data_IF_104384125291
#
_entry.id   IF_104384125291
#
_cell.length_a   1.000
_cell.length_b   1.000
_cell.length_c   1.000
_cell.angle_alpha   90.00
_cell.angle_beta   90.00
_cell.angle_gamma   90.00
#
_symmetry.space_group_name_H-M   'P 1'
#
loop_
_entity.id
_entity.type
_entity.pdbx_description
1 polymer ?
#
# COMPACT_ATOMS: atom_id res chain seq x y z
N UNK A 1 -9.95 16.09 -19.79
CA UNK A 1 -8.94 14.89 -19.93
C UNK A 1 -9.40 14.07 -20.27
N UNK A 2 -9.72 13.20 -21.08
CA UNK A 2 -10.00 11.64 -21.24
C UNK A 2 -9.17 10.72 -20.56
N UNK A 3 -9.36 9.97 -19.53
CA UNK A 3 -9.18 9.04 -19.13
C UNK A 3 -9.93 8.13 -19.46
N UNK A 4 -8.94 6.84 -20.15
CA UNK A 4 -9.57 5.85 -21.27
C UNK A 4 -9.88 5.07 -20.09
N UNK A 5 -10.90 3.65 -20.66
CA UNK A 5 -11.04 2.69 -19.75
C UNK A 5 -10.78 1.00 -20.46
N UNK A 6 -9.65 0.50 -20.96
CA UNK A 6 -9.53 -0.36 -22.02
C UNK A 6 -9.44 -2.11 -21.01
N UNK A 7 -10.04 -2.68 -21.77
CA UNK A 7 -10.50 -4.33 -21.27
C UNK A 7 -8.84 -4.48 -21.35
N UNK A 8 -8.59 -5.07 -20.28
CA UNK A 8 -7.14 -5.85 -19.97
C UNK A 8 -6.96 -7.01 -21.03
N UNK A 9 -8.05 -7.71 -20.96
CA UNK A 9 -8.05 -8.73 -21.54
C UNK A 9 -7.15 -10.09 -21.00
N UNK A 10 -6.32 -10.76 -21.70
CA UNK A 10 -5.51 -11.85 -21.62
C UNK A 10 -4.11 -10.68 -20.71
N UNK A 11 -3.15 -12.07 -20.12
CA UNK A 11 -1.91 -11.56 -19.85
C UNK A 11 -1.33 -10.42 -20.49
N UNK A 12 -1.25 -11.29 -21.86
CA UNK A 12 -0.23 -10.66 -22.78
C UNK A 12 -0.58 -9.26 -22.78
N UNK A 13 -2.47 -9.07 -23.36
CA UNK A 13 -2.85 -7.98 -23.88
C UNK A 13 -2.59 -6.85 -22.97
N UNK A 14 -2.76 -7.42 -21.37
CA UNK A 14 -2.27 -6.04 -20.16
C UNK A 14 -1.09 -5.77 -20.23
N UNK A 15 0.30 -7.04 -20.58
CA UNK A 15 1.65 -6.44 -20.56
C UNK A 15 1.91 -5.45 -21.73
N UNK A 16 1.30 -5.51 -22.89
CA UNK A 16 1.54 -4.96 -24.27
C UNK A 16 0.89 -3.51 -23.61
N UNK A 17 -0.15 -3.34 -23.27
CA UNK A 17 -0.82 -1.99 -23.09
C UNK A 17 0.13 -1.11 -21.60
N UNK A 18 0.40 -1.94 -20.93
CA UNK A 18 1.95 -0.92 -19.70
C UNK A 18 3.15 -0.62 -20.32
N UNK A 19 3.57 -1.85 -22.06
CA UNK A 19 4.85 -1.02 -22.18
C UNK A 19 4.82 0.50 -22.51
N UNK A 20 3.76 0.96 -23.16
CA UNK A 20 3.59 2.48 -23.49
C UNK A 20 3.73 3.26 -22.36
N UNK A 21 3.55 2.73 -21.39
CA UNK A 21 2.73 4.07 -20.14
C UNK A 21 3.43 3.50 -19.12
N UNK A 22 3.88 4.72 -17.96
CA UNK A 22 4.58 4.38 -16.78
C UNK A 22 3.37 4.30 -16.21
N UNK A 23 3.46 2.79 -15.50
CA UNK A 23 2.38 2.23 -14.43
C UNK A 23 2.26 2.77 -12.55
N UNK A 24 1.34 2.60 -12.40
CA UNK A 24 1.02 2.94 -10.78
C UNK A 24 1.85 2.38 -10.07
N UNK A 25 2.33 0.83 -10.12
CA UNK A 25 3.31 0.63 -9.37
C UNK A 25 4.63 0.59 -9.88
N UNK A 26 4.99 1.03 -10.49
CA UNK A 26 6.46 1.65 -10.64
C UNK A 26 6.53 3.34 -10.57
N UNK A 27 5.57 3.67 -10.85
CA UNK A 27 5.68 5.43 -10.55
C UNK A 27 6.61 5.97 -9.32
N UNK A 28 6.69 5.00 -8.40
CA UNK A 28 7.77 5.93 -7.34
C UNK A 28 8.49 5.65 -7.32
N UNK A 29 9.13 4.94 -8.70
CA UNK A 29 10.70 5.00 -9.17
C UNK A 29 11.00 6.32 -9.53
N UNK A 30 10.44 6.86 -10.43
CA UNK A 30 10.91 7.98 -10.67
C UNK A 30 10.81 9.09 -10.09
N UNK A 31 10.97 8.80 -8.47
CA UNK A 31 10.92 9.79 -7.43
C UNK A 31 11.99 9.13 -6.40
N UNK A 32 12.65 8.19 -6.73
CA UNK A 32 14.09 7.01 -6.58
C UNK A 32 13.06 6.62 -4.73
N UNK A 33 11.88 6.51 -4.68
CA UNK A 33 11.39 6.19 -3.46
C UNK A 33 10.89 4.28 -3.29
N UNK A 34 11.21 3.83 -4.56
CA UNK A 34 10.12 2.34 -4.67
C UNK A 34 11.54 1.09 -4.13
N UNK A 35 11.13 0.73 -3.31
CA UNK A 35 12.14 -0.22 -2.94
C UNK A 35 12.70 -1.75 -3.66
N UNK A 36 11.91 -1.34 -5.30
CA UNK A 36 12.68 -2.72 -5.72
C UNK A 36 12.64 -2.33 -7.14
N UNK A 37 12.78 -0.60 -7.70
CA UNK A 37 12.58 -0.35 -8.81
C UNK A 37 13.34 0.92 -8.42
N UNK A 38 14.57 1.05 -9.27
CA UNK A 38 15.16 2.74 -9.83
C UNK A 38 15.02 3.04 -11.16
N UNK A 39 14.98 4.70 -10.91
CA UNK A 39 14.92 5.27 -12.14
C UNK A 39 15.57 4.57 -13.92
N UNK A 40 16.66 3.78 -13.23
CA UNK A 40 17.22 3.46 -14.52
C UNK A 40 16.52 2.00 -15.00
N UNK A 41 15.81 1.19 -14.14
CA UNK A 41 15.41 -0.24 -14.09
C UNK A 41 13.74 0.32 -14.69
N UNK A 42 13.59 1.21 -14.53
CA UNK A 42 12.02 1.33 -15.83
C UNK A 42 12.71 2.12 -17.17
N UNK A 43 13.57 2.90 -16.84
CA UNK A 43 14.41 3.72 -18.73
C UNK A 43 14.61 2.40 -19.62
N UNK A 44 15.31 0.89 -18.67
CA UNK A 44 15.84 -0.33 -19.20
C UNK A 44 14.17 -1.05 -19.64
N UNK A 45 13.50 -0.95 -19.08
CA UNK A 45 12.45 -1.63 -19.41
C UNK A 45 11.79 -1.03 -20.47
N UNK A 46 11.29 0.61 -20.67
CA UNK A 46 10.85 1.45 -21.31
C UNK A 46 11.86 1.10 -22.64
N UNK A 47 12.64 0.99 -22.94
CA UNK A 47 13.84 1.24 -23.94
C UNK A 47 14.22 0.11 -24.53
N UNK A 48 13.67 -1.45 -24.06
CA UNK A 48 13.57 -2.40 -24.27
C UNK A 48 15.48 -2.74 -24.14
N UNK A 49 15.92 -2.00 -23.35
CA UNK A 49 17.21 -2.50 -22.76
C UNK A 49 17.23 -3.96 -21.71
N UNK A 50 16.38 -4.16 -21.44
CA UNK A 50 15.96 -4.81 -20.50
C UNK A 50 14.21 -5.83 -20.86
N UNK A 51 14.04 -6.68 -20.24
CA UNK A 51 12.80 -7.13 -20.13
C UNK A 51 12.04 -7.83 -19.04
N UNK A 52 11.20 -7.78 -18.72
CA UNK A 52 10.20 -8.28 -17.47
C UNK A 52 10.34 -9.87 -17.16
N UNK A 53 11.05 -10.48 -16.26
CA UNK A 53 11.12 -11.80 -16.52
C UNK A 53 9.47 -11.97 -16.10
N UNK A 54 9.47 -13.30 -17.74
CA UNK A 54 8.60 -14.09 -17.84
C UNK A 54 7.68 -14.95 -16.69
N UNK A 55 8.46 -15.04 -15.74
CA UNK A 55 8.18 -15.77 -14.55
C UNK A 55 7.80 -15.29 -13.77
N UNK A 56 6.84 -15.93 -13.00
CA UNK A 56 6.18 -14.88 -11.93
C UNK A 56 7.05 -15.39 -10.30
N UNK A 57 7.57 -14.83 -9.46
CA UNK A 57 8.26 -14.95 -8.90
C UNK A 57 7.22 -15.23 -7.18
N UNK A 58 8.11 -16.17 -6.76
CA UNK A 58 7.23 -16.71 -5.11
C UNK A 58 6.39 -15.48 -4.62
N UNK A 59 6.77 -14.16 -4.42
CA UNK A 59 6.19 -12.86 -4.07
C UNK A 59 4.71 -12.44 -4.44
N UNK A 60 5.00 -12.32 -5.90
CA UNK A 60 3.99 -12.47 -7.24
C UNK A 60 3.00 -13.60 -6.91
N UNK A 61 3.39 -14.38 -6.88
CA UNK A 61 2.68 -15.45 -7.03
C UNK A 61 1.54 -15.70 -5.76
N UNK A 62 2.48 -15.08 -4.27
CA UNK A 62 1.80 -15.16 -3.09
C UNK A 62 0.64 -13.99 -2.94
N UNK A 63 0.69 -12.77 -3.90
CA UNK A 63 0.12 -11.47 -4.32
C UNK A 63 -1.17 -11.96 -4.80
N UNK A 64 -1.12 -12.53 -6.16
CA UNK A 64 -1.98 -13.10 -7.01
C UNK A 64 -3.15 -14.06 -6.16
N UNK A 65 -2.40 -15.21 -5.71
CA UNK A 65 -3.30 -16.92 -4.84
C UNK A 65 -4.16 -15.72 -3.86
N UNK A 66 -3.66 -15.06 -2.95
CA UNK A 66 -4.14 -14.25 -1.79
C UNK A 66 -5.15 -13.07 -2.03
N UNK A 67 -4.79 -12.26 -2.89
CA UNK A 67 -5.80 -10.69 -3.48
C UNK A 67 -6.98 -11.35 -3.40
N UNK A 68 -7.82 -13.01 -3.73
CA UNK A 68 -9.13 -13.07 -3.68
C UNK A 68 -9.64 -12.92 -2.09
N UNK A 69 -8.39 -13.26 -1.34
CA UNK A 69 -8.93 -13.75 0.19
C UNK A 69 -9.04 -12.02 0.74
N UNK A 70 -7.97 -11.10 0.53
CA UNK A 70 -8.55 -10.02 0.99
C UNK A 70 -9.56 -8.93 0.49
N UNK A 71 -9.83 -9.77 -0.63
CA UNK A 71 -10.72 -8.61 -1.47
C UNK A 71 -12.25 -9.27 -0.78
N UNK A 72 -12.56 -10.79 -0.11
CA UNK A 72 -13.44 -11.54 0.54
C UNK A 72 -13.73 -10.92 1.99
N UNK A 73 -12.40 -10.53 2.65
CA UNK A 73 -12.52 -9.82 4.08
C UNK A 73 -12.67 -8.17 4.31
N UNK A 74 -12.52 -7.69 2.65
CA UNK A 74 -12.93 -6.58 2.63
C UNK A 74 -14.35 -6.08 2.76
N UNK A 75 -14.92 -7.42 1.79
CA UNK A 75 -16.58 -7.92 1.54
C UNK A 75 -17.26 -7.77 3.13
N UNK A 76 -16.41 -8.32 3.65
CA UNK A 76 -17.42 -8.87 5.24
C UNK A 76 -17.07 -8.02 6.38
N UNK A 77 -15.73 -6.77 5.89
CA UNK A 77 -15.28 -6.01 7.01
C UNK A 77 -16.41 -4.40 6.53
N UNK A 78 -16.38 -4.37 5.14
CA UNK A 78 -17.41 -3.21 4.92
C UNK A 78 -18.28 -3.39 3.97
N UNK A 79 -19.17 -3.69 4.85
CA UNK A 79 -20.55 -4.68 4.00
C UNK A 79 -21.47 -3.70 3.52
N UNK A 80 -21.01 -2.34 3.45
CA UNK A 80 -21.94 -1.01 3.21
C UNK A 80 -21.29 -0.38 1.97
N UNK A 81 -20.03 -1.26 1.53
CA UNK A 81 -18.99 -1.04 -0.07
C UNK A 81 -19.83 -1.65 -0.81
N UNK A 82 -19.85 -1.24 -2.31
CA UNK A 82 -20.45 -2.18 -3.32
C UNK A 82 -18.67 -2.19 -4.01
N UNK A 83 -18.31 -3.58 -3.92
CA UNK A 83 -17.10 -4.16 -4.17
C UNK A 83 -16.86 -4.61 -5.65
N UNK A 84 -15.96 -3.93 -6.38
CA UNK A 84 -15.87 -4.87 -8.28
C UNK A 84 -14.61 -5.05 -7.76
N UNK A 85 -14.15 -6.43 -8.05
CA UNK A 85 -12.72 -6.65 -8.08
C UNK A 85 -12.12 -6.74 -9.76
N UNK A 86 -11.23 -5.98 -9.63
CA UNK A 86 -10.63 -5.94 -11.05
C UNK A 86 -9.92 -6.70 -11.32
N UNK A 87 -10.40 -7.81 -11.64
CA UNK A 87 -9.88 -9.18 -11.91
C UNK A 87 -10.19 -10.01 -13.50
N UNK A 88 -9.37 -11.03 -13.72
CA UNK A 88 -10.04 -11.67 -14.71
C UNK A 88 -10.04 -11.15 -16.25
N UNK A 89 -10.60 -11.79 -16.93
CA UNK A 89 -10.79 -11.12 -19.18
C UNK A 89 -11.51 -9.80 -18.79
N UNK A 90 -11.88 -9.39 -17.62
CA UNK A 90 -12.84 -8.21 -17.87
C UNK A 90 -12.21 -7.33 -16.81
N UNK A 91 -10.96 -7.23 -16.57
CA UNK A 91 -10.11 -6.14 -15.94
C UNK A 91 -10.17 -5.13 -16.81
N UNK A 92 -10.01 -4.32 -15.86
CA UNK A 92 -9.96 -2.68 -16.83
C UNK A 92 -8.71 -2.07 -16.60
N UNK A 93 -7.84 -1.75 -17.65
CA UNK A 93 -6.65 -0.94 -17.60
C UNK A 93 -7.12 0.73 -17.59
N UNK A 94 -6.83 1.57 -16.95
CA UNK A 94 -6.70 2.59 -16.94
C UNK A 94 -5.84 3.58 -17.47
N UNK A 95 -5.76 4.67 -18.15
CA UNK A 95 -4.53 5.36 -19.27
C UNK A 95 -5.04 6.89 -19.13
N UNK A 96 -4.24 7.27 -18.76
CA UNK A 96 -3.76 9.01 -19.09
C UNK A 96 -3.21 8.93 -20.25
N UNK A 97 -3.76 8.99 -21.96
CA UNK A 97 -2.86 8.92 -22.79
C UNK A 97 -2.05 10.36 -23.09
N UNK A 98 -2.33 11.59 -22.37
CA UNK A 98 -1.79 12.86 -22.15
C UNK A 98 -0.36 12.83 -21.67
N UNK A 99 -0.13 11.99 -20.82
CA UNK A 99 1.32 11.45 -20.31
C UNK A 99 1.55 10.07 -20.30
N UNK A 100 1.12 9.52 -21.16
CA UNK A 100 1.37 8.03 -20.65
C UNK A 100 1.70 7.63 -19.84
N UNK A 101 0.38 7.62 -18.74
CA UNK A 101 0.17 7.26 -17.36
C UNK A 101 -0.47 6.25 -17.11
N UNK A 102 -0.36 4.82 -16.76
CA UNK A 102 -1.84 3.96 -16.45
C UNK A 102 -1.56 2.83 -15.17
N UNK A 103 -2.49 2.71 -15.03
CA UNK A 103 -2.75 1.94 -13.87
C UNK A 103 -3.75 0.76 -13.88
N UNK A 104 -3.76 -0.50 -13.15
CA UNK A 104 -4.92 -1.57 -12.87
C UNK A 104 -4.60 -1.48 -11.21
N UNK A 105 -6.16 -0.83 -11.49
CA UNK A 105 -6.39 -0.93 -9.36
C UNK A 105 -6.77 -2.54 -9.62
N UNK A 106 -6.76 -2.73 -8.05
CA UNK A 106 -7.09 -4.20 -7.67
C UNK A 106 -8.53 -3.92 -7.41
N UNK A 107 -9.53 -3.01 -6.59
CA UNK A 107 -10.63 -2.64 -6.30
C UNK A 107 -10.86 -1.53 -6.68
N UNK A 108 -11.97 -1.36 -7.10
CA UNK A 108 -13.22 -0.35 -7.14
C UNK A 108 -14.04 -0.60 -6.29
N UNK A 109 -14.30 0.19 -5.27
CA UNK A 109 -15.48 0.75 -4.29
C UNK A 109 -16.14 1.79 -4.17
N UNK A 110 -17.45 1.23 -4.33
CA UNK A 110 -18.71 2.59 -4.08
C UNK A 110 -19.00 2.33 -2.78
N UNK A 111 -18.67 3.59 -1.73
CA UNK A 111 -19.33 4.03 -0.57
C UNK A 111 -20.73 4.93 -0.59
N UNK A 112 -21.73 4.14 -0.34
CA UNK A 112 -22.81 5.14 -0.13
C UNK A 112 -22.63 6.79 0.44
N UNK A 113 -21.46 7.21 1.44
CA UNK A 113 -21.57 8.13 1.97
C UNK A 113 -20.14 8.80 1.28
N UNK A 114 -18.95 8.16 0.71
CA UNK A 114 -17.96 9.06 0.24
C UNK A 114 -18.09 8.83 -1.21
N UNK A 115 -19.20 8.05 -1.93
CA UNK A 115 -18.62 7.69 -3.84
C UNK A 115 -17.60 6.66 -3.99
N UNK A 116 -17.48 7.00 -5.11
CA UNK A 116 -16.58 6.06 -5.58
C UNK A 116 -15.41 6.15 -5.29
N UNK A 117 -14.74 5.06 -5.00
CA UNK A 117 -12.95 4.69 -3.99
C UNK A 117 -12.74 3.61 -4.98
N UNK A 118 -11.23 3.72 -4.97
CA UNK A 118 -10.43 2.46 -4.85
C UNK A 118 -9.25 2.03 -4.01
N UNK A 119 -9.06 0.59 -3.72
CA UNK A 119 -8.35 -0.04 -3.03
C UNK A 119 -7.52 -1.15 -3.22
N UNK A 120 -6.18 -0.69 -3.26
CA UNK A 120 -4.61 -1.26 -3.14
C UNK A 120 -4.33 -2.47 -2.36
N UNK A 121 -4.44 -3.64 -2.78
CA UNK A 121 -4.20 -4.81 -2.19
C UNK A 121 -2.48 -4.73 -2.32
N UNK A 122 -2.19 -5.44 -0.56
CA UNK A 122 -0.66 -5.74 -0.95
C UNK A 122 -0.69 -7.16 -0.18
N UNK A 123 0.07 -8.22 -0.46
CA UNK A 123 0.31 -9.43 0.32
C UNK A 123 1.56 -8.84 1.00
N UNK A 124 1.23 -8.92 2.50
CA UNK A 124 2.36 -8.54 2.90
C UNK A 124 2.90 -9.77 4.68
N UNK A 125 4.05 -10.00 4.38
CA UNK A 125 4.73 -10.77 5.82
C UNK A 125 5.01 -10.06 6.69
N UNK A 126 4.16 -10.66 7.76
CA UNK A 126 3.75 -9.71 9.44
C UNK A 126 5.06 -9.44 10.02
N UNK A 127 6.39 -9.79 9.53
CA UNK A 127 7.74 -9.14 10.06
C UNK A 127 8.04 -8.00 9.74
N UNK A 128 7.36 -8.16 7.89
CA UNK A 128 7.70 -7.04 6.93
C UNK A 128 6.73 -5.99 7.35
N UNK A 129 5.41 -6.00 7.73
CA UNK A 129 4.53 -5.12 7.91
C UNK A 129 5.02 -4.46 9.23
N UNK A 130 5.20 -5.12 10.49
CA UNK A 130 5.91 -4.55 11.45
C UNK A 130 6.92 -3.39 11.91
N UNK A 131 8.27 -4.04 11.49
CA UNK A 131 9.28 -3.15 10.47
C UNK A 131 8.76 -2.20 9.98
N UNK A 132 8.03 -1.87 8.62
CA UNK A 132 8.02 -1.02 7.64
C UNK A 132 6.59 -0.65 7.19
N UNK A 133 5.65 -0.76 8.24
CA UNK A 133 4.56 -0.10 8.18
C UNK A 133 4.01 0.28 9.45
N UNK A 134 4.69 -0.29 10.68
CA UNK A 134 4.25 0.22 11.87
C UNK A 134 5.28 0.99 12.10
N UNK A 135 4.78 2.39 12.37
CA UNK A 135 6.31 3.46 13.50
C UNK A 135 6.16 2.60 14.75
N UNK A 136 7.54 3.13 15.54
CA UNK A 136 7.83 2.18 16.17
C UNK A 136 7.28 2.77 17.68
N UNK A 137 7.30 4.10 17.90
CA UNK A 137 7.00 4.63 18.77
C UNK A 137 5.36 5.14 18.64
N UNK A 138 4.88 5.28 17.81
CA UNK A 138 3.20 6.10 17.67
C UNK A 138 2.24 4.93 17.65
N UNK A 139 3.09 3.63 16.70
CA UNK A 139 2.05 2.26 16.26
C UNK A 139 1.39 2.59 14.96
N UNK A 140 1.49 3.82 14.82
CA UNK A 140 1.18 4.20 13.51
C UNK A 140 1.00 3.34 12.39
N UNK A 141 0.01 2.92 11.62
CA UNK A 141 0.27 2.23 10.18
C UNK A 141 0.26 3.01 9.34
N UNK A 142 1.39 3.45 8.16
CA UNK A 142 1.30 4.21 7.00
C UNK A 142 1.67 2.91 5.94
N UNK A 143 1.65 3.31 4.96
CA UNK A 143 2.25 2.27 3.95
C UNK A 143 3.61 3.29 3.19
N UNK A 144 4.35 2.34 3.21
CA UNK A 144 5.48 2.89 1.90
C UNK A 144 5.55 3.61 1.09
N UNK A 145 6.19 5.21 0.59
CA UNK A 145 5.44 6.10 -0.17
C UNK A 145 5.12 5.94 -1.68
N UNK A 146 6.14 4.85 -1.88
CA UNK A 146 6.24 4.31 -3.30
C UNK A 146 4.31 3.47 -3.43
N UNK A 147 4.23 2.85 -2.50
CA UNK A 147 2.78 2.22 -2.77
C UNK A 147 1.57 3.98 -2.41
N UNK A 148 2.16 4.44 -1.92
CA UNK A 148 1.25 5.47 -1.68
C UNK A 148 0.76 6.68 -3.07
N UNK A 149 2.46 6.62 -3.36
CA UNK A 149 2.21 7.48 -5.14
C UNK A 149 1.27 6.20 -6.23
N UNK A 150 1.50 4.60 -5.81
CA UNK A 150 0.67 3.83 -6.56
C UNK A 150 -0.60 3.95 -6.68
N UNK A 151 -1.22 3.91 -5.59
CA UNK A 151 -2.64 4.20 -4.95
C UNK A 151 -3.15 5.90 -5.49
N UNK A 152 -2.44 6.64 -5.23
CA UNK A 152 -2.84 7.84 -5.54
C UNK A 152 -3.15 8.09 -7.00
N UNK A 153 -2.14 7.49 -8.04
CA UNK A 153 -2.31 7.87 -9.77
C UNK A 153 -3.16 6.77 -10.28
N UNK A 154 -3.89 5.44 -9.27
CA UNK A 154 -4.87 4.62 -9.05
C UNK A 154 -5.99 5.57 -8.98
N UNK A 155 -6.25 6.09 -7.99
CA UNK A 155 -7.56 7.34 -7.73
C UNK A 155 -7.45 8.00 -8.59
N UNK A 156 -7.21 8.83 -8.80
CA UNK A 156 -6.46 9.59 -9.71
C UNK A 156 -7.31 9.56 -11.30
N UNK A 157 -6.69 8.44 -11.70
CA UNK A 157 -7.05 7.57 -12.78
C UNK A 157 -8.61 7.43 -13.08
N UNK A 158 -8.86 6.62 -11.72
CA UNK A 158 -10.03 6.34 -11.24
C UNK A 158 -11.01 7.27 -11.37
N UNK A 159 -10.71 8.67 -11.44
CA UNK A 159 -11.84 9.58 -10.79
C UNK A 159 -12.59 9.71 -9.54
N UNK A 160 -11.38 8.32 -8.47
CA UNK A 160 -11.70 8.19 -7.39
C UNK A 160 -11.85 9.40 -5.86
N UNK A 161 -12.86 9.23 -5.64
CA UNK A 161 -13.04 10.47 -4.22
C UNK A 161 -11.85 10.18 -3.32
N UNK A 162 -12.21 8.77 -3.10
CA UNK A 162 -11.19 8.11 -2.21
C UNK A 162 -10.39 7.61 -2.57
N UNK A 163 -9.54 7.00 -1.58
CA UNK A 163 -7.95 6.09 -2.36
C UNK A 163 -7.95 5.36 -0.72
N UNK A 164 -7.58 4.09 -0.85
CA UNK A 164 -7.17 3.59 0.41
C UNK A 164 -5.63 2.41 0.17
N UNK A 165 -5.34 1.72 1.02
CA UNK A 165 -4.28 0.58 0.95
C UNK A 165 -4.63 -0.34 1.87
N UNK A 166 -4.83 -1.86 2.02
CA UNK A 166 -5.17 -2.74 2.29
C UNK A 166 -4.10 -3.74 2.31
N UNK A 167 -2.90 -3.80 3.26
CA UNK A 167 -1.97 -4.76 3.44
C UNK A 167 -2.66 -6.07 3.89
N UNK A 168 -2.82 -7.19 3.25
CA UNK A 168 -3.07 -8.44 4.07
C UNK A 168 -1.92 -9.05 4.67
N UNK A 169 -2.07 -8.95 5.79
CA UNK A 169 -0.77 -9.17 7.00
C UNK A 169 -1.29 -10.82 7.04
N UNK A 170 -0.30 -12.24 6.96
CA UNK A 170 -0.83 -13.20 7.28
C UNK A 170 0.39 -13.55 8.16
N UNK A 171 -0.07 -14.39 9.20
CA UNK A 171 1.00 -15.09 10.03
C UNK A 171 0.20 -16.04 10.93
N UNK A 172 -0.24 -16.10 12.06
CA UNK A 172 -1.12 -17.36 12.93
C UNK A 172 -2.55 -17.24 12.52
N UNK A 173 -3.29 -15.75 12.28
CA UNK A 173 -4.16 -15.23 11.81
C UNK A 173 -4.19 -14.51 10.49
N UNK A 174 -5.09 -13.55 9.98
CA UNK A 174 -5.39 -13.22 8.79
C UNK A 174 -6.06 -11.50 9.30
N UNK A 175 -5.21 -10.80 8.65
CA UNK A 175 -5.50 -9.06 9.16
C UNK A 175 -5.59 -8.23 7.84
N UNK A 176 -6.57 -7.20 7.41
CA UNK A 176 -6.64 -6.68 6.74
C UNK A 176 -7.05 -5.10 7.21
N UNK A 177 -5.64 -4.85 7.29
CA UNK A 177 -6.37 -3.23 7.95
C UNK A 177 -6.74 -1.90 6.23
N UNK A 178 -7.32 -1.22 6.56
CA UNK A 178 -7.40 -0.44 5.35
C UNK A 178 -7.20 0.58 6.08
N UNK A 179 -5.70 1.50 5.12
CA UNK A 179 -5.97 2.57 5.60
C UNK A 179 -5.89 3.88 4.03
N UNK A 180 -6.84 4.91 4.82
CA UNK A 180 -6.89 5.86 4.04
C UNK A 180 -5.89 6.51 3.64
N UNK A 181 -5.96 6.84 2.38
CA UNK A 181 -4.40 7.79 1.32
C UNK A 181 -5.20 9.15 1.26
N UNK A 182 -4.97 10.24 1.87
CA UNK A 182 -5.58 11.66 1.11
C UNK A 182 -4.72 11.87 -0.09
N UNK A 183 -5.89 12.15 -0.86
CA UNK A 183 -5.92 12.39 -2.18
C UNK A 183 -5.25 13.89 -2.32
N UNK A 184 -4.10 14.23 -2.27
CA UNK A 184 -3.47 15.74 -2.65
C UNK A 184 -3.48 16.10 -4.48
N UNK A 185 -4.00 16.96 -4.60
CA UNK A 185 -3.99 17.29 -5.58
C UNK A 185 -2.70 17.64 -6.51
N UNK A 186 -1.70 18.53 -5.71
CA UNK A 186 -0.38 19.04 -6.19
C UNK A 186 0.46 17.75 -6.36
N UNK A 187 0.44 16.29 -5.20
CA UNK A 187 0.97 15.20 -5.83
C UNK A 187 0.54 14.61 -7.13
N UNK A 188 -0.73 14.72 -7.39
CA UNK A 188 -0.66 13.92 -8.66
C UNK A 188 -0.63 15.13 -9.79
N UNK A 189 -0.34 16.43 -9.68
CA UNK A 189 0.25 17.29 -10.36
C UNK A 189 1.84 17.02 -10.77
N UNK A 190 2.49 16.38 -9.82
CA UNK A 190 3.96 16.18 -9.62
C UNK A 190 4.13 14.69 -10.17
N UNK A 191 3.39 13.79 -9.55
CA UNK A 191 3.26 12.65 -10.55
C UNK A 191 3.23 12.68 -12.28
N UNK A 192 2.39 13.14 -12.77
CA UNK A 192 2.19 13.87 -13.89
C UNK A 192 3.13 14.66 -14.77
N UNK A 193 3.76 15.38 -14.18
CA UNK A 193 5.14 16.03 -14.19
C UNK A 193 6.24 15.66 -14.79
N UNK A 194 6.56 14.45 -13.94
CA UNK A 194 7.63 13.81 -13.73
C UNK A 194 7.40 13.02 -14.34
N UNK A 195 6.18 11.60 -14.68
CA UNK A 195 5.92 11.01 -15.63
C UNK A 195 6.65 11.64 -17.32
N UNK A 196 5.85 12.87 -17.71
CA UNK A 196 6.12 13.20 -18.77
C UNK A 196 7.29 13.70 -19.45
N UNK A 197 8.45 14.40 -17.92
CA UNK A 197 9.48 14.47 -18.33
C UNK A 197 10.42 13.21 -18.45
N UNK A 198 10.06 12.01 -17.75
CA UNK A 198 10.63 10.92 -18.02
C UNK A 198 10.45 10.39 -19.56
N UNK A 199 9.25 10.90 -19.87
CA UNK A 199 9.17 10.46 -21.70
C UNK A 199 10.09 11.08 -22.49
N UNK A 200 9.59 12.55 -22.01
CA UNK A 200 10.70 13.23 -22.98
C UNK A 200 12.04 13.00 -22.98
N UNK A 201 12.26 12.67 -21.51
CA UNK A 201 13.94 12.21 -21.53
C UNK A 201 14.10 11.23 -22.63
N UNK A 202 13.20 9.90 -22.53
CA UNK A 202 13.45 9.20 -23.11
C UNK A 202 13.76 9.52 -24.61
N UNK A 203 12.81 10.25 -25.03
CA UNK A 203 12.58 10.91 -26.73
C UNK A 203 14.04 11.11 -27.18
N UNK A 204 14.20 12.09 -25.99
CA UNK A 204 15.79 12.93 -26.48
C UNK A 204 17.32 11.76 -26.29
N UNK A 205 16.46 10.73 -26.01
CA UNK A 205 17.75 9.78 -26.17
C UNK A 205 19.05 10.14 -24.76
N UNK A 206 17.83 10.51 -23.63
CA UNK A 206 18.55 10.21 -22.66
C UNK A 206 18.59 9.26 -21.57
N UNK A 207 20.16 9.00 -20.66
CA UNK A 207 19.03 8.26 -19.39
C UNK A 207 18.73 8.64 -18.21
N UNK A 208 18.70 8.15 -16.82
CA UNK A 208 18.04 9.16 -15.76
C UNK A 208 19.43 9.10 -15.06
N UNK A 209 19.46 9.83 -14.22
CA UNK A 209 20.91 9.94 -13.74
C UNK A 209 20.76 8.91 -12.45
N UNK A 210 21.74 8.16 -12.15
CA UNK A 210 21.93 6.93 -11.61
C UNK A 210 22.29 7.15 -9.83
N UNK A 211 21.27 7.46 -9.47
CA UNK A 211 21.57 8.37 -7.67
C UNK A 211 20.91 7.05 -6.78
N UNK A 212 21.84 6.38 -6.12
CA UNK A 212 22.26 5.19 -5.38
C UNK A 212 22.07 5.86 -4.01
N UNK A 213 21.55 7.29 -3.94
CA UNK A 213 20.91 7.78 -2.35
C UNK A 213 20.49 8.89 -2.17
N UNK A 214 19.20 8.65 -2.96
CA UNK A 214 17.95 9.86 -2.71
C UNK A 214 16.75 8.81 -2.77
N UNK A 215 15.91 9.52 -1.29
CA UNK A 215 16.10 10.27 -0.06
C UNK A 215 14.89 10.06 0.43
N UNK A 216 14.68 9.80 2.06
CA UNK A 216 13.90 9.77 2.76
C UNK A 216 13.27 11.35 2.91
N UNK A 217 13.87 12.56 2.37
CA UNK A 217 13.58 14.14 2.62
C UNK A 217 12.72 14.31 1.82
N UNK A 218 12.61 13.91 1.13
CA UNK A 218 11.42 13.91 0.08
C UNK A 218 10.11 13.74 0.33
N UNK A 219 9.60 12.90 0.98
CA UNK A 219 8.92 12.07 1.75
C UNK A 219 8.43 12.94 2.80
N UNK A 220 9.41 13.70 3.59
CA UNK A 220 8.82 14.27 4.80
C UNK A 220 8.46 15.86 4.53
N UNK A 221 8.76 16.66 3.32
CA UNK A 221 8.68 17.53 2.32
C UNK A 221 7.49 17.87 1.87
N UNK A 222 7.22 16.20 1.52
CA UNK A 222 5.39 15.92 0.71
C UNK A 222 4.73 16.14 1.93
N UNK A 223 4.91 15.62 3.15
CA UNK A 223 3.87 15.50 4.20
C UNK A 223 3.76 17.07 5.21
N UNK A 224 4.97 17.30 5.05
CA UNK A 224 4.95 18.64 5.78
C UNK A 224 3.83 20.12 5.45
N UNK A 225 3.45 19.90 4.28
CA UNK A 225 2.94 20.70 3.54
C UNK A 225 1.20 20.65 3.92
N UNK A 226 0.60 20.07 4.69
CA UNK A 226 -0.61 20.04 5.07
C UNK A 226 -0.60 20.96 6.02
N UNK A 227 -1.98 22.12 5.34
CA UNK A 227 -2.26 23.27 6.17
C UNK A 227 -2.80 23.35 8.15
N UNK A 228 -2.18 22.03 8.88
CA UNK A 228 -2.48 22.19 9.85
C UNK A 228 -3.82 22.27 10.30
N UNK A 229 -5.01 21.95 9.12
CA UNK A 229 -6.02 21.58 9.18
C UNK A 229 -6.40 19.90 9.66
N UNK A 230 -6.36 19.85 11.31
CA UNK A 230 -6.49 18.25 11.69
C UNK A 230 -8.28 18.10 11.01
N UNK A 231 -7.96 16.90 10.25
CA UNK A 231 -8.65 16.02 10.32
C UNK A 231 -8.87 14.93 11.09
N UNK A 232 -10.16 15.27 12.47
CA UNK A 232 -10.34 13.94 13.26
C UNK A 232 -10.82 13.49 12.56
N UNK A 233 -9.97 11.87 12.57
CA UNK A 233 -10.43 10.52 12.32
C UNK A 233 -11.09 9.84 13.20
N UNK A 234 -12.21 10.28 13.27
CA UNK A 234 -12.92 9.13 13.92
C UNK A 234 -12.79 7.85 13.49
N UNK A 235 -12.02 7.79 14.99
CA UNK A 235 -11.82 6.47 15.35
C UNK A 235 -12.75 4.95 15.34
N UNK A 236 -12.68 4.38 14.42
CA UNK A 236 -13.52 3.24 14.54
C UNK A 236 -13.13 2.63 15.72
N UNK A 237 -13.54 2.21 17.02
CA UNK A 237 -13.36 1.67 17.97
C UNK A 237 -13.18 -0.12 17.68
N UNK A 238 -12.22 0.03 17.66
CA UNK A 238 -11.62 -1.60 18.09
C UNK A 238 -12.39 -1.79 19.32
N UNK A 239 -13.73 -2.51 19.51
CA UNK A 239 -14.22 -3.51 20.31
C UNK A 239 -13.35 -4.36 20.51
N UNK A 240 -12.90 -4.91 21.98
CA UNK A 240 -12.18 -6.22 22.22
C UNK A 240 -13.62 -7.11 21.94
N UNK A 241 -13.78 -8.51 21.44
CA UNK A 241 -15.58 -9.17 22.00
C UNK A 241 -14.42 -9.95 23.34
N UNK A 242 -15.17 -9.84 24.21
CA UNK A 242 -15.05 -10.32 25.31
C UNK A 242 -16.20 -11.67 25.79
N UNK A 243 -16.15 -12.85 25.59
CA UNK A 243 -17.42 -13.30 25.61
C UNK A 243 -17.35 -14.02 27.19
N UNK A 244 -18.56 -13.97 27.60
CA UNK A 244 -19.10 -14.68 28.85
C UNK A 244 -18.58 -14.60 30.38
N UNK A 245 -19.25 -13.74 31.21
CA UNK A 245 -19.93 -14.39 32.42
C UNK A 245 -19.02 -15.10 33.49
N UNK A 246 -18.70 -14.26 34.29
CA UNK A 246 -19.11 -14.07 35.66
C UNK A 246 -18.73 -15.59 36.34
N UNK A 247 -17.79 -15.85 37.07
CA UNK A 247 -17.61 -16.18 38.69
C UNK A 247 -16.51 -15.89 39.01
N UNK A 248 -17.23 -15.34 40.90
CA UNK A 248 -16.67 -14.86 41.84
C UNK A 248 -15.18 -15.34 42.29
N UNK A 249 -14.20 -14.64 42.85
CA UNK A 249 -13.51 -15.03 43.27
C UNK A 249 -12.16 -14.34 43.81
N UNK A 250 -12.47 -13.51 45.14
CA UNK A 250 -11.47 -12.90 46.32
C UNK A 250 -10.06 -12.28 46.22
N UNK A 251 -9.83 -11.26 46.31
CA UNK A 251 -8.39 -10.71 46.37
C UNK A 251 -7.69 -11.35 47.87
N UNK A 252 -6.86 -11.57 47.68
CA UNK A 252 -6.09 -11.55 49.12
C UNK A 252 -4.07 -11.54 48.29
N UNK A 253 -4.49 -9.86 49.08
CA UNK A 253 -2.98 -9.39 50.04
C UNK A 253 -1.90 -10.44 50.55
N UNK A 254 -0.83 -10.40 50.35
CA UNK A 254 0.22 -10.88 50.77
C UNK A 254 1.04 -10.20 51.64
N UNK A 255 0.95 -9.96 52.85
CA UNK A 255 2.37 -9.14 53.46
C UNK A 255 3.28 -10.39 53.87
N UNK A 256 4.29 -9.41 53.84
CA UNK A 256 5.47 -10.03 54.21
C UNK A 256 5.44 -9.95 55.67
N UNK A 257 6.12 -11.29 56.48
CA UNK A 257 6.30 -11.36 57.65
C UNK A 257 8.45 -10.85 57.99
N UNK A 258 8.25 -10.32 59.22
CA UNK A 258 10.16 -10.32 59.12
C UNK A 258 10.51 -11.75 60.01
N UNK A 259 12.25 -11.88 59.91
CA UNK A 259 12.81 -13.01 60.52
C UNK A 259 13.09 -13.04 61.59
N UNK A 260 13.56 -13.90 62.10
CA UNK A 260 14.43 -14.42 63.20
C UNK A 260 15.36 -15.89 63.11
N UNK A 261 17.23 -15.83 62.42
CA UNK A 261 17.74 -15.64 63.15
C UNK A 261 18.22 -17.48 63.64
N UNK A 262 19.47 -17.84 63.12
CA UNK A 262 20.51 -18.55 63.33
C UNK A 262 21.29 -19.78 63.09
N UNK A 263 22.33 -19.72 62.59
CA UNK A 263 23.52 -20.68 62.37
C UNK A 263 23.71 -21.57 63.83
N UNK A 264 24.54 -22.56 63.95
CA UNK A 264 25.83 -22.82 63.66
C UNK A 264 26.26 -23.85 62.45
N UNK A 265 27.58 -24.27 62.04
CA UNK A 265 28.34 -24.71 61.67
C UNK A 265 28.00 -26.56 61.46
N UNK A 266 29.33 -26.72 60.97
CA UNK A 266 29.78 -28.23 60.88
C UNK A 266 29.85 -28.88 59.84
N UNK A 267 31.34 -28.79 59.17
CA UNK A 267 32.09 -29.94 58.46
C UNK A 267 31.25 -31.63 57.58
N UNK A 268 31.49 -31.34 56.45
CA UNK A 268 32.19 -32.58 55.82
C UNK A 268 32.00 -32.34 54.09
#
# INVERSE_FOLDING_TARGET
>A
MLIERIPAGSREQWLELRKNDITASVVGALFGVHDYQTPYGVFALKTGLSHEDPEESDPMKRGRLLEPVAVQLLREERPEWSITHNTGPNAVYLRDPSVNLGATVDVFADCPRRGPGVVQIKSVQADHFRRKWVDAETREVTPPLWIVLQTLTEAHLAGAAWGAVAPLVVDHGIELPVIEIPIHQEMIKKIRNQTRNFWTMIEEDREPDVDFTKDAALIHRLYAQDDGSSIELIGSRIKPCSARTCSRGRYRRFRRAPGTASAPDGER
#
